data_IF_750423196922
#
_entry.id   IF_750423196922
#
_cell.length_a   1.000
_cell.length_b   1.000
_cell.length_c   1.000
_cell.angle_alpha   90.00
_cell.angle_beta   90.00
_cell.angle_gamma   90.00
#
_symmetry.space_group_name_H-M   'P 1'
#
loop_
_entity.id
_entity.type
_entity.pdbx_description
1 polymer ?
#
# COMPACT_ATOMS: atom_id res chain seq x y z
N UNK A 1 -49.54 34.01 -31.82
CA UNK A 1 -47.96 34.28 -31.79
C UNK A 1 -48.38 33.42 -30.49
N UNK A 2 -47.69 31.92 -30.70
CA UNK A 2 -47.62 31.31 -29.22
C UNK A 2 -46.33 31.38 -28.77
N UNK A 3 -45.92 31.94 -27.62
CA UNK A 3 -44.75 32.06 -26.09
C UNK A 3 -44.95 30.99 -25.79
N UNK A 4 -44.02 29.91 -26.04
CA UNK A 4 -43.08 28.88 -25.29
C UNK A 4 -42.39 29.19 -24.13
N UNK A 5 -42.60 28.97 -22.64
CA UNK A 5 -42.05 29.36 -21.65
C UNK A 5 -41.07 27.62 -21.83
N UNK A 6 -39.81 28.36 -21.62
CA UNK A 6 -38.47 27.30 -21.32
C UNK A 6 -38.27 27.10 -20.00
N UNK A 7 -38.49 26.25 -19.36
CA UNK A 7 -38.10 26.61 -17.79
C UNK A 7 -36.65 25.65 -18.19
N UNK A 8 -35.31 26.25 -18.24
CA UNK A 8 -34.35 25.71 -17.49
C UNK A 8 -34.01 25.65 -16.59
N UNK A 9 -34.28 23.65 -16.34
CA UNK A 9 -33.68 22.76 -14.72
C UNK A 9 -32.19 22.82 -14.80
N UNK A 10 -31.78 23.48 -13.84
CA UNK A 10 -30.64 23.67 -13.54
C UNK A 10 -30.50 22.47 -11.89
N UNK A 11 -29.67 21.83 -12.65
CA UNK A 11 -29.06 20.67 -11.54
C UNK A 11 -28.39 20.74 -10.88
N UNK A 12 -28.28 20.87 -9.32
CA UNK A 12 -27.52 21.53 -8.54
C UNK A 12 -25.75 20.61 -8.28
N UNK A 13 -24.74 21.05 -9.39
CA UNK A 13 -23.95 20.56 -9.05
C UNK A 13 -23.34 20.48 -7.62
N UNK A 14 -23.19 19.36 -7.32
CA UNK A 14 -22.15 19.05 -5.35
C UNK A 14 -20.94 20.12 -6.26
N UNK A 15 -20.71 20.63 -5.43
CA UNK A 15 -19.00 21.34 -5.44
C UNK A 15 -18.12 20.34 -5.74
N UNK A 16 -17.43 20.12 -6.73
CA UNK A 16 -16.09 19.44 -6.84
C UNK A 16 -15.17 20.02 -5.74
N UNK A 17 -14.40 18.84 -5.08
CA UNK A 17 -13.40 19.13 -3.75
C UNK A 17 -12.39 20.13 -4.60
N UNK A 18 -12.08 20.96 -4.32
CA UNK A 18 -10.91 21.74 -5.06
C UNK A 18 -9.56 21.83 -3.76
N UNK A 19 -8.79 21.17 -4.60
CA UNK A 19 -7.79 21.42 -3.77
C UNK A 19 -6.91 22.11 -3.52
N UNK A 20 -6.71 22.90 -2.84
CA UNK A 20 -6.30 23.86 -1.82
C UNK A 20 -5.23 23.98 -2.03
N UNK A 21 -4.34 24.36 -2.66
CA UNK A 21 -3.21 25.23 -2.95
C UNK A 21 -2.81 25.79 -2.09
N UNK A 22 -2.41 26.21 -0.95
CA UNK A 22 -1.65 27.30 0.19
C UNK A 22 -0.29 27.54 -0.82
N UNK A 23 -0.43 29.26 -1.08
CA UNK A 23 1.08 29.57 -1.82
C UNK A 23 1.21 30.43 -0.57
N UNK A 24 2.30 30.52 0.08
CA UNK A 24 2.77 31.70 0.81
C UNK A 24 3.82 32.83 0.65
N UNK A 25 3.52 34.12 -0.03
CA UNK A 25 4.45 35.11 -0.63
C UNK A 25 4.85 35.95 0.41
N UNK A 26 6.07 35.98 0.79
CA UNK A 26 6.45 36.84 2.24
C UNK A 26 7.64 37.82 1.64
N UNK A 27 7.47 39.19 1.21
CA UNK A 27 8.34 40.32 1.18
C UNK A 27 8.72 40.92 2.76
N UNK A 28 9.51 40.85 2.80
CA UNK A 28 10.17 41.60 4.16
C UNK A 28 10.52 40.30 5.72
N UNK A 29 11.02 41.00 6.31
CA UNK A 29 11.18 40.20 7.88
C UNK A 29 10.46 39.70 8.60
N UNK A 30 9.13 39.58 8.03
CA UNK A 30 8.22 38.74 9.28
C UNK A 30 7.89 36.88 9.39
N UNK A 31 7.47 36.93 10.41
CA UNK A 31 7.12 35.21 10.17
C UNK A 31 5.81 34.91 9.82
N UNK A 32 5.93 33.93 8.94
CA UNK A 32 4.57 32.77 8.16
C UNK A 32 4.51 31.75 9.14
N UNK A 33 3.25 32.11 9.67
CA UNK A 33 3.00 30.35 10.10
C UNK A 33 1.63 30.09 9.82
N UNK A 34 1.90 28.62 8.33
CA UNK A 34 0.28 28.02 8.20
C UNK A 34 0.24 26.78 9.41
N UNK A 35 -1.33 26.77 9.46
CA UNK A 35 -1.52 24.93 9.95
C UNK A 35 -2.45 24.37 9.01
N UNK A 36 -2.02 23.43 8.54
CA UNK A 36 -2.85 22.32 7.98
C UNK A 36 -3.13 21.02 9.15
N UNK A 37 -4.70 21.62 9.22
CA UNK A 37 -5.48 20.34 10.18
C UNK A 37 -5.79 18.69 9.30
N UNK A 38 -5.64 18.62 8.14
CA UNK A 38 -5.29 17.34 7.63
C UNK A 38 -4.18 17.43 6.71
N UNK A 39 -3.12 16.59 6.55
CA UNK A 39 -2.07 16.23 5.94
C UNK A 39 -2.17 14.88 5.49
N UNK A 40 -1.85 14.70 4.02
CA UNK A 40 -2.68 13.51 3.74
C UNK A 40 -0.64 13.20 2.72
N UNK A 41 -0.07 12.25 3.80
CA UNK A 41 1.06 12.12 2.85
C UNK A 41 0.92 11.26 1.46
N UNK A 42 0.70 11.72 0.21
CA UNK A 42 1.15 11.77 -0.72
C UNK A 42 1.64 11.32 -1.82
N UNK A 43 2.23 10.18 -2.27
CA UNK A 43 3.33 10.37 -3.11
C UNK A 43 3.41 10.32 -4.84
N UNK A 44 3.36 10.66 -5.70
CA UNK A 44 4.15 10.24 -6.88
C UNK A 44 4.58 9.59 -7.15
N UNK A 45 4.55 7.94 -8.03
CA UNK A 45 5.36 7.22 -8.58
C UNK A 45 5.07 7.19 -9.97
N UNK A 46 6.45 6.88 -10.78
CA UNK A 46 6.43 6.27 -11.90
C UNK A 46 6.31 4.59 -11.76
N UNK A 47 5.10 3.92 -12.01
CA UNK A 47 5.53 2.41 -12.57
C UNK A 47 5.68 2.23 -14.21
N UNK A 48 6.59 1.63 -14.16
CA UNK A 48 6.99 0.80 -15.48
C UNK A 48 5.82 0.02 -15.88
N UNK A 49 5.09 0.44 -16.97
CA UNK A 49 4.34 -0.97 -17.43
C UNK A 49 4.68 -1.57 -18.59
N UNK A 50 5.63 -2.52 -18.76
CA UNK A 50 6.58 -3.15 -19.15
C UNK A 50 5.98 -4.59 -19.15
N UNK A 51 5.02 -5.49 -20.45
CA UNK A 51 4.58 -6.49 -21.22
C UNK A 51 5.33 -6.74 -22.82
N UNK A 52 6.91 -7.22 -22.82
CA UNK A 52 7.68 -7.87 -23.80
C UNK A 52 6.98 -6.92 -25.34
N UNK A 53 8.17 -5.72 -25.53
CA UNK A 53 8.94 -5.69 -26.77
C UNK A 53 9.54 -4.49 -26.98
N UNK A 54 10.81 -4.75 -27.75
CA UNK A 54 11.28 -3.05 -28.52
C UNK A 54 10.92 -2.10 -28.50
N UNK A 55 10.58 -1.71 -27.40
CA UNK A 55 9.62 -0.37 -27.20
C UNK A 55 10.50 0.02 -26.10
N UNK A 56 10.37 2.06 -25.58
CA UNK A 56 11.05 2.80 -24.86
C UNK A 56 9.92 2.27 -23.42
N UNK A 57 9.87 2.34 -22.30
CA UNK A 57 9.12 2.07 -21.65
C UNK A 57 8.25 2.95 -21.48
N UNK A 58 7.03 2.50 -21.23
CA UNK A 58 5.89 3.36 -20.92
C UNK A 58 5.86 3.57 -19.08
N UNK A 59 5.32 4.49 -18.73
CA UNK A 59 5.49 5.21 -17.26
C UNK A 59 3.34 5.36 -16.98
N UNK A 60 3.60 5.05 -15.94
CA UNK A 60 1.72 5.04 -15.24
C UNK A 60 2.31 6.18 -14.02
N UNK A 61 1.86 7.13 -13.94
CA UNK A 61 1.40 8.05 -12.79
C UNK A 61 1.19 7.11 -11.73
N UNK A 62 1.28 7.43 -11.01
CA UNK A 62 0.47 6.45 -9.75
C UNK A 62 0.52 7.64 -8.35
N UNK A 63 -0.57 7.75 -7.34
CA UNK A 63 -0.75 8.84 -6.54
C UNK A 63 -0.78 7.62 -5.54
N UNK A 64 0.47 7.46 -4.83
CA UNK A 64 0.15 6.45 -3.42
C UNK A 64 0.18 7.33 -2.19
N UNK A 65 -0.59 6.77 -1.06
CA UNK A 65 -1.37 6.72 -0.19
C UNK A 65 -0.73 6.20 0.84
N UNK A 66 0.42 6.89 1.63
CA UNK A 66 1.38 6.48 2.43
C UNK A 66 1.35 6.36 3.81
N UNK A 67 -0.24 6.67 3.80
CA UNK A 67 -0.89 6.80 5.93
C UNK A 67 -1.01 5.43 5.85
N UNK A 68 -0.95 4.66 4.93
CA UNK A 68 -1.10 3.15 5.00
C UNK A 68 -0.65 2.30 4.41
N UNK A 69 0.16 1.36 4.70
CA UNK A 69 0.87 0.17 3.69
C UNK A 69 0.23 -1.30 3.87
N UNK A 70 -0.30 -2.00 2.80
CA UNK A 70 -0.13 -3.67 2.68
C UNK A 70 1.15 -4.74 3.26
N UNK A 71 0.40 -5.23 4.50
CA UNK A 71 1.36 -6.86 4.46
C UNK A 71 1.06 -7.75 3.86
N UNK A 72 1.60 -8.48 3.06
CA UNK A 72 2.00 -9.81 2.69
C UNK A 72 2.44 -10.73 2.82
N UNK A 73 2.63 -11.55 4.13
CA UNK A 73 3.24 -12.22 4.58
C UNK A 73 2.53 -14.06 3.96
N UNK A 74 3.79 -14.58 2.97
CA UNK A 74 3.08 -15.88 2.26
C UNK A 74 4.06 -16.97 2.49
N UNK A 75 3.75 -18.41 3.05
CA UNK A 75 4.74 -19.20 3.07
C UNK A 75 4.67 -19.89 1.68
N UNK A 76 6.29 -19.93 1.04
CA UNK A 76 6.81 -19.99 0.37
C UNK A 76 6.94 -19.37 -0.86
N UNK A 77 6.15 -18.03 -1.00
CA UNK A 77 5.77 -17.21 -2.18
C UNK A 77 7.23 -16.66 -2.58
N UNK A 78 7.52 -16.75 -3.49
CA UNK A 78 9.47 -16.37 -4.16
C UNK A 78 8.96 -14.67 -4.58
N UNK A 79 7.67 -14.74 -5.01
CA UNK A 79 7.22 -12.99 -5.88
C UNK A 79 7.91 -12.92 -7.04
N UNK A 80 8.13 -14.21 -7.42
CA UNK A 80 8.87 -14.17 -9.34
C UNK A 80 7.71 -13.82 -10.70
N UNK A 81 6.55 -14.26 -9.85
CA UNK A 81 5.72 -14.24 -10.98
C UNK A 81 4.99 -12.64 -10.27
N UNK A 82 4.20 -12.37 -11.96
CA UNK A 82 2.94 -11.24 -11.93
C UNK A 82 2.61 -11.33 -10.49
N UNK A 83 2.02 -12.28 -9.88
CA UNK A 83 0.80 -12.80 -8.97
C UNK A 83 0.95 -13.73 -7.79
N UNK A 84 -0.17 -13.51 -7.01
CA UNK A 84 0.05 -14.49 -6.22
C UNK A 84 -1.29 -14.79 -5.38
N UNK A 85 -1.62 -15.77 -4.99
CA UNK A 85 -2.98 -16.02 -4.34
C UNK A 85 -3.43 -15.77 -2.86
N UNK A 86 -4.11 -15.35 -2.35
CA UNK A 86 -4.18 -15.09 -0.79
C UNK A 86 -5.49 -15.59 -0.63
N UNK A 87 -5.58 -16.64 0.72
CA UNK A 87 -6.80 -17.05 1.57
C UNK A 87 -7.68 -15.89 1.87
N UNK A 88 -9.16 -15.39 1.20
CA UNK A 88 -9.97 -14.46 1.52
C UNK A 88 -9.99 -14.95 3.08
N UNK A 89 -10.57 -15.61 3.63
CA UNK A 89 -10.31 -16.10 5.29
C UNK A 89 -9.24 -15.12 5.98
N UNK A 90 -8.07 -14.83 5.78
CA UNK A 90 -6.95 -14.61 5.74
C UNK A 90 -6.48 -13.10 5.53
N UNK A 91 -7.13 -12.39 4.75
CA UNK A 91 -7.03 -11.68 3.76
C UNK A 91 -7.67 -10.29 4.59
N UNK A 92 -7.31 -9.26 5.33
CA UNK A 92 -8.03 -8.17 6.14
C UNK A 92 -8.62 -8.20 7.17
N UNK A 93 -8.65 -9.58 7.89
CA UNK A 93 -9.01 -9.99 9.00
C UNK A 93 -8.33 -9.36 10.53
N UNK A 94 -9.01 -9.00 11.24
CA UNK A 94 -8.69 -8.45 12.33
C UNK A 94 -7.66 -9.32 13.40
N UNK A 95 -7.98 -11.03 12.99
CA UNK A 95 -7.06 -11.78 13.91
C UNK A 95 -5.86 -11.90 12.85
N UNK A 96 -5.53 -11.18 11.96
CA UNK A 96 -4.01 -11.54 11.55
C UNK A 96 -3.78 -9.63 11.20
N UNK A 97 -4.08 -9.21 12.00
CA UNK A 97 -3.30 -7.93 12.05
C UNK A 97 -4.62 -6.32 11.85
N UNK A 98 -5.15 -6.75 10.91
CA UNK A 98 -5.87 -5.38 10.35
C UNK A 98 -7.05 -4.66 11.49
N UNK A 99 -6.80 -3.41 11.73
CA UNK A 99 -7.56 -2.59 12.36
C UNK A 99 -8.90 -2.52 12.23
N UNK A 100 -9.78 -3.13 13.29
CA UNK A 100 -11.50 -3.48 13.30
C UNK A 100 -11.96 -2.17 12.10
N UNK A 101 -11.72 -0.73 12.13
CA UNK A 101 -12.30 0.17 11.48
C UNK A 101 -11.58 0.10 10.13
N UNK A 102 -10.25 -0.35 9.50
CA UNK A 102 -9.90 -0.89 8.60
C UNK A 102 -10.55 -2.06 7.98
N UNK A 103 -10.72 -2.82 8.87
CA UNK A 103 -11.80 -4.73 7.94
C UNK A 103 -12.93 -4.15 7.61
N UNK A 104 -13.41 -3.10 8.19
CA UNK A 104 -14.87 -2.94 8.36
C UNK A 104 -14.91 -2.14 6.84
N UNK A 105 -14.83 -1.23 6.63
CA UNK A 105 -14.06 -0.70 5.71
C UNK A 105 -13.76 -1.18 4.72
N UNK A 106 -12.86 -2.38 4.07
CA UNK A 106 -12.08 -2.57 3.03
C UNK A 106 -11.90 -4.11 2.54
N UNK A 107 -12.72 -4.89 3.67
CA UNK A 107 -12.43 -6.54 3.62
C UNK A 107 -13.52 -7.02 3.30
N UNK A 108 -14.66 -6.03 2.66
CA UNK A 108 -15.58 -6.47 1.61
C UNK A 108 -14.80 -6.25 -0.08
N UNK A 109 -14.14 -5.83 -0.47
CA UNK A 109 -13.06 -5.80 -1.58
C UNK A 109 -14.12 -5.28 -2.89
N UNK A 110 -15.41 -4.57 -2.34
CA UNK A 110 -15.56 -3.54 -3.21
C UNK A 110 -15.08 -2.75 -4.42
N UNK A 111 -15.73 -2.82 -5.09
CA UNK A 111 -14.52 -1.77 -6.85
C UNK A 111 -13.81 -0.80 -6.02
N UNK A 112 -14.48 0.72 -5.00
CA UNK A 112 -13.89 1.48 -4.28
C UNK A 112 -12.68 1.08 -3.05
N UNK A 113 -13.15 -0.43 -2.22
CA UNK A 113 -12.41 -0.68 -1.39
C UNK A 113 -11.26 -1.39 -2.19
N UNK A 114 -11.35 -1.98 -3.16
CA UNK A 114 -9.62 -1.96 -4.18
C UNK A 114 -8.92 -1.31 -4.48
N UNK A 115 -9.95 0.19 -4.97
CA UNK A 115 -9.66 1.13 -5.61
C UNK A 115 -8.12 1.91 -4.41
N UNK A 116 -8.70 1.93 -4.00
CA UNK A 116 -8.45 2.50 -2.05
C UNK A 116 -7.02 1.74 -1.40
N UNK A 117 -7.36 -0.10 -1.15
CA UNK A 117 -6.34 -0.82 -1.48
C UNK A 117 -5.39 -0.74 -2.12
N UNK A 118 -5.47 -0.43 -3.32
CA UNK A 118 -4.25 -0.45 -4.38
C UNK A 118 -3.72 0.89 -4.61
N UNK A 119 -3.87 1.58 -3.57
CA UNK A 119 -3.67 3.28 -3.73
C UNK A 119 -2.35 3.24 -2.35
N UNK A 120 -2.31 2.00 -1.81
CA UNK A 120 -1.09 1.89 -0.59
C UNK A 120 0.14 1.17 -1.31
N UNK A 121 1.23 1.80 -0.22
CA UNK A 121 2.41 0.66 -0.29
C UNK A 121 2.46 -0.79 -0.10
N UNK A 122 3.13 -1.78 -0.37
CA UNK A 122 3.32 -3.16 -0.13
C UNK A 122 4.41 -3.49 0.75
N UNK A 123 4.59 -4.44 1.83
CA UNK A 123 5.56 -4.99 1.84
C UNK A 123 5.20 -6.14 1.42
N UNK A 124 5.89 -7.26 0.52
CA UNK A 124 6.18 -8.72 0.47
C UNK A 124 6.91 -9.28 0.90
N UNK A 125 6.83 -10.39 2.12
CA UNK A 125 7.30 -10.99 2.46
C UNK A 125 6.91 -12.74 2.80
N UNK A 126 7.91 -13.51 3.19
CA UNK A 126 7.54 -14.78 3.27
C UNK A 126 7.29 -14.97 4.89
N UNK A 127 6.88 -16.19 5.10
CA UNK A 127 6.86 -16.80 6.75
C UNK A 127 8.21 -16.83 7.03
N UNK A 128 7.96 -16.50 8.49
CA UNK A 128 9.84 -16.71 8.92
C UNK A 128 10.37 -18.27 9.00
N UNK A 129 11.04 -18.50 8.99
CA UNK A 129 11.69 -19.66 8.47
C UNK A 129 12.12 -20.41 10.10
N UNK A 130 11.97 -19.64 11.37
CA UNK A 130 12.16 -20.09 12.45
C UNK A 130 11.13 -21.48 13.29
N UNK A 131 10.15 -21.83 12.28
CA UNK A 131 9.39 -22.96 12.47
C UNK A 131 9.28 -23.98 11.22
N UNK A 132 10.03 -23.28 10.10
CA UNK A 132 10.51 -24.54 9.10
C UNK A 132 10.54 -25.27 9.33
N UNK A 133 10.44 -26.76 8.84
CA UNK A 133 10.93 -27.83 8.77
C UNK A 133 12.29 -28.37 8.57
N UNK A 134 13.00 -29.12 9.74
CA UNK A 134 14.87 -29.66 9.36
C UNK A 134 15.61 -29.02 8.26
N UNK A 135 14.72 -29.50 7.15
CA UNK A 135 15.56 -29.65 5.70
C UNK A 135 15.56 -28.52 5.32
N UNK A 136 14.72 -27.44 5.42
CA UNK A 136 15.13 -26.04 5.17
C UNK A 136 15.91 -25.41 6.01
N UNK A 137 17.12 -25.56 5.26
CA UNK A 137 18.41 -24.77 6.08
C UNK A 137 18.57 -23.24 5.24
N UNK A 138 17.92 -22.32 5.60
CA UNK A 138 18.05 -20.86 5.76
C UNK A 138 19.73 -20.95 5.40
N UNK A 139 20.09 -20.62 4.10
CA UNK A 139 21.76 -20.52 3.90
C UNK A 139 21.70 -19.17 3.60
N UNK A 140 20.14 -18.24 3.80
CA UNK A 140 20.53 -16.91 3.23
C UNK A 140 19.60 -16.07 4.23
N UNK A 141 19.55 -14.73 4.17
CA UNK A 141 18.80 -13.78 5.32
C UNK A 141 17.40 -13.72 4.62
N UNK A 142 16.37 -13.91 5.11
CA UNK A 142 15.28 -13.55 4.73
C UNK A 142 15.21 -12.00 4.32
N UNK A 143 14.72 -11.82 2.79
CA UNK A 143 14.79 -10.08 2.39
C UNK A 143 13.01 -9.86 1.97
N UNK A 144 12.04 -9.53 2.47
CA UNK A 144 11.15 -8.25 2.05
C UNK A 144 10.96 -7.42 1.10
N UNK A 145 10.30 -7.81 0.02
CA UNK A 145 10.08 -6.77 -1.15
C UNK A 145 9.27 -5.51 -0.84
N UNK A 146 9.61 -4.54 -1.04
CA UNK A 146 8.58 -3.15 -1.44
C UNK A 146 8.01 -2.75 -2.54
N UNK A 147 6.68 -2.89 -2.74
CA UNK A 147 5.96 -2.46 -4.03
C UNK A 147 4.32 -1.66 -3.81
N UNK A 148 3.93 -2.44 -5.05
CA UNK A 148 2.56 -1.69 -5.08
C UNK A 148 1.43 -2.43 -5.88
N UNK A 149 0.12 -2.95 -5.45
CA UNK A 149 -0.88 -3.56 -6.06
C UNK A 149 -1.06 -3.07 -7.17
N UNK A 150 -1.37 -4.03 -8.34
CA UNK A 150 -1.59 -3.11 -9.76
C UNK A 150 -3.14 -3.87 -10.22
N UNK A 151 -3.13 -5.05 -9.95
CA UNK A 151 -5.04 -5.57 -9.72
C UNK A 151 -5.28 -6.16 -8.66
N UNK A 152 -6.15 -6.22 -8.73
CA UNK A 152 -6.66 -7.40 -7.43
C UNK A 152 -8.54 -7.68 -7.85
N UNK A 153 -8.31 -9.44 -8.33
CA UNK A 153 -8.89 -9.91 -8.83
C UNK A 153 -9.86 -11.34 -8.21
N UNK A 154 -11.17 -11.22 -7.51
CA UNK A 154 -11.83 -12.64 -7.07
C UNK A 154 -11.86 -13.20 -7.81
N UNK A 155 -11.86 -14.73 -7.38
CA UNK A 155 -11.41 -15.94 -7.85
C UNK A 155 -12.87 -16.98 -7.47
N UNK A 156 -13.53 -17.70 -8.17
CA UNK A 156 -14.54 -17.98 -8.61
C UNK A 156 -15.27 -18.98 -6.77
N UNK A 157 -13.64 -19.05 -6.05
CA UNK A 157 -13.68 -19.79 -4.87
C UNK A 157 -13.78 -19.03 -3.86
N UNK A 158 -13.76 -17.56 -4.09
CA UNK A 158 -13.70 -16.43 -3.26
C UNK A 158 -12.13 -16.21 -3.17
N UNK A 159 -10.98 -17.07 -3.62
CA UNK A 159 -9.80 -16.55 -2.68
C UNK A 159 -9.46 -15.01 -3.60
N UNK A 160 -8.54 -14.13 -3.48
CA UNK A 160 -8.18 -12.96 -3.98
C UNK A 160 -7.16 -13.74 -4.52
N UNK A 161 -7.16 -13.11 -6.11
CA UNK A 161 -5.77 -13.13 -7.09
C UNK A 161 -4.79 -11.75 -7.17
N UNK A 162 -4.00 -11.37 -6.26
CA UNK A 162 -3.61 -10.11 -6.26
C UNK A 162 -2.16 -10.39 -7.32
N UNK A 163 -2.30 -9.07 -8.38
CA UNK A 163 -0.98 -8.99 -9.66
C UNK A 163 -0.49 -7.18 -8.77
N UNK A 164 0.98 -7.55 -8.91
CA UNK A 164 1.67 -6.34 -8.02
C UNK A 164 2.92 -6.03 -8.84
N UNK A 165 3.54 -5.39 -8.45
CA UNK A 165 4.99 -4.54 -9.27
C UNK A 165 5.90 -4.32 -7.78
N UNK A 166 7.04 -5.25 -8.01
CA UNK A 166 8.01 -5.15 -7.16
C UNK A 166 9.11 -3.92 -7.03
N UNK A 167 9.11 -3.33 -6.46
CA UNK A 167 10.76 -2.70 -6.68
C UNK A 167 11.98 -3.12 -6.02
N UNK A 168 12.36 -3.69 -7.07
CA UNK A 168 13.31 -4.60 -6.16
C UNK A 168 14.90 -4.10 -6.25
N UNK A 169 14.75 -2.85 -6.43
CA UNK A 169 16.17 -2.23 -6.31
C UNK A 169 16.63 -1.68 -4.54
N UNK A 170 15.63 -2.03 -3.48
CA UNK A 170 15.60 -2.26 -2.25
C UNK A 170 15.17 -3.04 -1.51
N UNK A 171 16.00 -3.89 -1.43
CA UNK A 171 15.30 -5.47 -0.02
C UNK A 171 15.63 -4.68 0.86
N UNK A 172 14.51 -5.20 1.77
CA UNK A 172 14.32 -5.00 2.85
C UNK A 172 14.87 -6.16 4.13
N UNK A 173 15.55 -6.00 4.70
CA UNK A 173 15.69 -7.41 5.68
C UNK A 173 14.54 -7.40 7.03
N UNK A 174 14.66 -9.05 6.35
CA UNK A 174 13.21 -8.99 7.36
C UNK A 174 13.27 -9.37 8.78
N UNK A 175 14.51 -9.73 8.96
CA UNK A 175 14.49 -9.37 10.84
C UNK A 175 14.42 -8.02 11.27
N UNK A 176 15.32 -7.40 10.45
CA UNK A 176 14.65 -5.68 10.98
C UNK A 176 13.14 -5.30 10.97
N UNK A 177 12.50 -5.74 9.86
CA UNK A 177 10.88 -5.78 9.98
C UNK A 177 10.44 -6.49 11.46
N UNK A 178 10.79 -7.54 11.58
CA UNK A 178 10.09 -8.67 12.70
C UNK A 178 10.83 -7.45 14.09
N UNK A 179 11.75 -7.15 14.79
CA UNK A 179 12.26 -5.90 15.49
C UNK A 179 11.51 -4.74 15.63
N UNK A 180 10.64 -4.55 14.59
CA UNK A 180 9.94 -3.59 14.13
C UNK A 180 8.62 -3.61 14.86
N UNK A 181 7.81 -4.16 15.35
CA UNK A 181 6.72 -4.68 16.40
C UNK A 181 5.63 -3.70 16.42
N UNK A 182 6.50 -2.52 17.46
CA UNK A 182 5.88 -1.37 17.80
C UNK A 182 5.45 -0.28 16.44
N UNK A 183 6.54 -0.22 16.06
CA UNK A 183 6.81 1.17 14.70
C UNK A 183 5.81 1.02 13.50
N UNK A 184 5.55 -0.64 13.10
CA UNK A 184 4.94 -1.44 11.99
C UNK A 184 3.77 -1.82 12.00
N UNK A 185 2.93 -1.24 13.55
CA UNK A 185 1.42 -1.63 14.33
C UNK A 185 1.20 -3.11 14.26
N UNK A 186 2.51 -4.43 14.47
CA UNK A 186 2.43 -5.70 14.33
C UNK A 186 1.81 -6.22 15.44
N UNK A 187 0.93 -7.19 15.60
CA UNK A 187 0.26 -7.95 16.36
C UNK A 187 1.66 -8.95 16.73
N UNK A 188 1.34 -9.65 18.42
CA UNK A 188 2.43 -9.73 18.65
C UNK A 188 3.60 -9.56 19.51
N UNK A 189 4.98 -10.04 18.93
CA UNK A 189 5.66 -9.59 19.74
C UNK A 189 7.49 -10.25 19.18
N UNK A 190 8.30 -9.64 19.25
CA UNK A 190 9.87 -10.07 18.85
C UNK A 190 10.11 -11.23 18.65
N UNK A 191 9.88 -12.61 19.39
CA UNK A 191 9.79 -13.99 18.68
C UNK A 191 8.50 -14.32 18.15
N UNK A 192 7.23 -13.87 18.34
CA UNK A 192 6.15 -14.51 16.84
C UNK A 192 5.50 -13.45 16.63
N UNK A 193 4.82 -13.19 15.80
CA UNK A 193 4.40 -11.56 15.38
C UNK A 193 3.75 -12.21 13.91
N UNK A 194 3.28 -11.33 13.05
CA UNK A 194 2.94 -11.41 11.74
C UNK A 194 3.64 -11.88 10.56
N UNK A 195 4.93 -12.09 10.60
CA UNK A 195 5.67 -12.38 10.05
C UNK A 195 6.08 -13.95 10.10
N UNK A 196 5.08 -14.88 11.28
CA UNK A 196 4.80 -16.08 11.32
C UNK A 196 3.87 -17.03 10.67
N UNK A 197 2.99 -16.35 10.02
CA UNK A 197 2.06 -16.77 9.48
C UNK A 197 1.30 -16.46 8.17
N UNK A 198 0.92 -17.17 7.30
CA UNK A 198 0.45 -16.75 5.90
C UNK A 198 -0.84 -15.94 6.23
N UNK A 199 -0.82 -14.40 6.07
CA UNK A 199 -1.57 -13.53 5.79
C UNK A 199 -1.11 -12.19 5.11
N UNK A 200 -2.55 -11.80 4.47
CA UNK A 200 -2.79 -10.07 4.33
C UNK A 200 -3.15 -9.52 5.40
N UNK A 201 -2.61 -8.19 5.98
CA UNK A 201 -2.88 -7.36 6.77
C UNK A 201 -2.96 -5.34 6.38
N UNK A 202 -3.57 -4.48 6.73
CA UNK A 202 -3.58 -3.37 6.32
C UNK A 202 -3.20 -2.58 7.43
N UNK A 203 -2.40 -1.56 7.64
CA UNK A 203 -1.57 -1.08 8.72
C UNK A 203 -1.84 0.93 8.61
N UNK A 204 -1.98 1.29 9.46
CA UNK A 204 -2.05 2.37 9.81
C UNK A 204 -0.52 2.99 10.26
N UNK A 205 0.62 2.85 8.81
CA UNK A 205 1.63 3.53 9.26
C UNK A 205 2.05 3.24 8.19
N UNK A 206 3.40 5.48 8.13
CA UNK A 206 4.19 5.48 7.52
C UNK A 206 5.03 4.87 7.10
N UNK A 207 5.10 3.10 6.30
CA UNK A 207 5.96 2.05 6.63
C UNK A 207 7.38 3.22 5.78
N UNK A 208 7.48 3.69 4.80
CA UNK A 208 8.59 4.57 4.34
C UNK A 208 8.95 5.53 5.44
N UNK A 209 8.34 5.61 6.09
CA UNK A 209 8.77 6.58 7.48
C UNK A 209 9.73 6.06 7.80
N UNK A 210 9.13 4.91 8.39
CA UNK A 210 9.94 3.83 9.99
C UNK A 210 10.71 3.67 9.34
N UNK A 211 10.73 3.14 7.61
CA UNK A 211 12.03 2.38 7.55
C UNK A 211 13.28 3.15 7.39
N UNK A 212 13.06 4.84 6.64
CA UNK A 212 13.82 6.03 6.86
C UNK A 212 14.71 5.93 7.84
N UNK A 213 14.06 5.69 9.13
CA UNK A 213 14.66 5.97 10.27
C UNK A 213 15.15 4.98 10.98
N UNK A 214 14.71 3.75 10.15
CA UNK A 214 16.12 2.39 10.21
C UNK A 214 17.11 2.83 9.51
N UNK A 215 17.33 3.53 8.75
CA UNK A 215 18.19 3.43 7.84
C UNK A 215 17.88 2.73 6.14
N UNK A 216 16.65 2.44 6.10
CA UNK A 216 16.23 1.79 5.01
C UNK A 216 15.82 2.94 4.02
N UNK A 217 16.50 3.36 2.81
CA UNK A 217 15.74 4.46 1.77
C UNK A 217 15.06 3.82 0.76
N UNK A 218 13.81 3.15 1.45
CA UNK A 218 12.85 3.01 -0.06
C UNK A 218 13.07 4.31 -1.17
N UNK A 219 13.50 3.95 -2.60
CA UNK A 219 13.47 4.67 -3.32
C UNK A 219 12.10 5.39 -3.56
N UNK A 220 11.40 6.28 -3.14
CA UNK A 220 10.38 6.80 -3.42
C UNK A 220 10.81 7.87 -4.91
N UNK A 221 10.83 7.69 -6.24
CA UNK A 221 11.08 8.16 -7.38
C UNK A 221 10.49 9.95 -7.08
N UNK A 222 11.47 10.53 -6.23
CA UNK A 222 10.58 11.91 -6.63
C UNK A 222 10.97 12.77 -7.45
N UNK A 223 10.33 13.53 -8.57
CA UNK A 223 10.57 14.42 -9.33
C UNK A 223 10.90 15.62 -8.61
#
# INVERSE_FOLDING_TARGET
MTKDLVIAKTEPTLPAEKASTYSFNQSGQGTNIGLAQNVHNTAIILLSTSTNTLGAPTYIQKTINMDYFNLFVILGEQYDKSYFIVDVKRALTVNEGTAQSIHDRLASFSEEAKSEIMSYPCIFANENYRYAPPETTSVAPQLAQYGYITKIQQLHNGDLKIYFQSLSMCPIPQDLLNSMVTELDLQGNDKFNEFDRTHWSIKNVNVVEELKLKGISLLIPSL
#
